data_IF_210085728859
#
_entry.id   IF_210085728859
#
_cell.length_a   1.000
_cell.length_b   1.000
_cell.length_c   1.000
_cell.angle_alpha   90.00
_cell.angle_beta   90.00
_cell.angle_gamma   90.00
#
_symmetry.space_group_name_H-M   'P 1'
#
loop_
_entity.id
_entity.type
_entity.pdbx_description
1 polymer ?
#
# COMPACT_ATOMS: atom_id res chain seq x y z
N UNK A 1 14.23 -7.03 -11.08
CA UNK A 1 14.89 -7.92 -10.28
C UNK A 1 15.53 -9.23 -10.79
N UNK A 2 14.18 -10.02 -12.01
CA UNK A 2 14.19 -11.22 -12.48
C UNK A 2 15.32 -11.49 -13.96
N UNK A 3 15.47 -10.47 -14.47
CA UNK A 3 17.03 -10.55 -15.24
C UNK A 3 18.27 -10.39 -14.58
N UNK A 4 18.49 -9.73 -13.36
CA UNK A 4 19.67 -9.27 -12.67
C UNK A 4 19.48 -10.66 -12.14
N UNK A 5 18.92 -11.11 -11.10
CA UNK A 5 18.80 -12.80 -10.69
C UNK A 5 19.47 -13.66 -11.98
N UNK A 6 18.71 -13.57 -13.17
CA UNK A 6 19.55 -14.48 -14.48
C UNK A 6 20.45 -13.88 -14.52
N UNK A 7 21.55 -13.01 -14.66
CA UNK A 7 22.86 -12.70 -14.79
C UNK A 7 23.92 -12.79 -13.83
N UNK A 8 23.43 -12.98 -12.46
CA UNK A 8 23.80 -13.39 -11.79
C UNK A 8 24.04 -14.77 -11.39
N UNK A 9 23.21 -15.48 -11.83
CA UNK A 9 23.40 -17.33 -12.08
C UNK A 9 24.56 -17.24 -13.16
N UNK A 10 24.22 -16.68 -14.43
CA UNK A 10 25.18 -16.83 -15.38
C UNK A 10 26.29 -16.66 -14.67
N UNK A 11 26.92 -15.21 -13.96
CA UNK A 11 28.43 -14.76 -13.92
C UNK A 11 28.74 -16.12 -12.93
N UNK A 12 27.66 -16.41 -11.77
CA UNK A 12 28.03 -17.21 -10.39
C UNK A 12 29.48 -17.05 -9.89
N UNK A 13 29.74 -15.50 -9.61
CA UNK A 13 30.82 -15.01 -8.65
C UNK A 13 29.81 -14.59 -7.41
N UNK A 14 29.53 -16.23 -7.00
CA UNK A 14 29.25 -15.93 -5.25
C UNK A 14 30.04 -14.97 -4.23
N UNK A 15 31.73 -15.23 -4.31
CA UNK A 15 32.85 -14.29 -3.87
C UNK A 15 32.36 -12.89 -3.70
N UNK A 16 32.31 -12.55 -5.00
CA UNK A 16 31.85 -10.76 -5.38
C UNK A 16 30.39 -10.51 -4.95
N UNK A 17 29.66 -11.42 -4.77
CA UNK A 17 28.25 -11.07 -3.88
C UNK A 17 28.35 -11.34 -2.48
N UNK A 18 28.83 -12.36 -2.01
CA UNK A 18 29.33 -12.37 -0.71
C UNK A 18 29.88 -10.73 0.21
N UNK A 19 31.02 -10.25 -0.96
CA UNK A 19 31.34 -8.91 -0.37
C UNK A 19 30.78 -7.87 -0.43
N UNK A 20 29.60 -7.73 -1.16
CA UNK A 20 28.80 -6.80 -1.26
C UNK A 20 27.50 -6.99 -0.29
N UNK A 21 26.72 -8.21 0.33
CA UNK A 21 26.30 -8.74 0.72
C UNK A 21 26.91 -7.84 2.66
N UNK A 22 28.35 -8.03 2.63
CA UNK A 22 29.06 -7.52 3.63
C UNK A 22 28.97 -6.30 3.56
N UNK A 23 29.36 -5.83 2.87
CA UNK A 23 29.25 -3.80 2.13
C UNK A 23 28.38 -3.67 3.08
N UNK A 24 27.32 -4.13 2.45
CA UNK A 24 25.64 -3.60 2.87
C UNK A 24 25.51 -3.58 4.45
N UNK A 25 25.67 -4.85 5.15
CA UNK A 25 25.60 -5.23 6.01
C UNK A 25 26.00 -4.42 7.22
N UNK A 26 27.32 -3.51 6.65
CA UNK A 26 28.02 -2.75 7.23
C UNK A 26 27.40 -1.57 7.44
N UNK A 27 26.56 -1.22 6.49
CA UNK A 27 26.02 0.27 6.12
C UNK A 27 24.75 0.03 6.78
N UNK A 28 24.13 -0.66 6.76
CA UNK A 28 22.52 -0.80 7.38
C UNK A 28 22.88 -0.92 9.01
N UNK A 29 24.04 -1.36 9.94
CA UNK A 29 23.78 -2.03 11.05
C UNK A 29 24.91 -1.03 11.51
N UNK A 30 24.98 0.69 10.64
CA UNK A 30 25.66 1.48 11.61
C UNK A 30 24.66 2.05 12.51
N UNK A 31 25.76 2.42 13.64
CA UNK A 31 24.88 2.95 14.94
C UNK A 31 24.16 4.42 14.82
N UNK A 32 24.53 5.23 13.65
CA UNK A 32 23.62 6.27 13.40
C UNK A 32 22.00 6.15 12.74
N UNK A 33 21.86 5.01 12.14
CA UNK A 33 20.90 4.28 11.45
C UNK A 33 20.02 3.74 12.29
N UNK A 34 20.27 3.21 13.85
CA UNK A 34 19.59 2.60 14.56
C UNK A 34 18.03 3.00 15.10
N UNK A 35 17.33 3.13 14.76
CA UNK A 35 16.00 3.49 15.07
C UNK A 35 15.08 2.45 16.14
N UNK A 36 15.40 2.25 17.12
CA UNK A 36 14.48 1.66 18.08
C UNK A 36 13.45 1.83 19.09
N UNK A 37 12.16 1.47 18.51
CA UNK A 37 11.03 1.73 18.85
C UNK A 37 10.67 0.67 19.72
N UNK A 38 9.98 1.68 20.99
CA UNK A 38 9.48 0.48 22.00
C UNK A 38 7.86 0.69 22.60
N UNK A 39 7.12 -0.21 22.58
CA UNK A 39 5.86 0.17 23.06
C UNK A 39 5.68 -1.22 24.22
N UNK A 40 4.61 0.09 25.25
CA UNK A 40 4.97 -1.03 26.25
C UNK A 40 5.05 -0.16 27.37
N UNK A 41 4.93 -0.49 28.80
CA UNK A 41 5.17 0.40 30.17
C UNK A 41 6.10 1.08 30.38
N UNK A 42 5.78 2.25 31.17
CA UNK A 42 6.96 3.14 31.69
C UNK A 42 8.26 2.31 32.45
N UNK A 43 7.46 1.63 33.19
CA UNK A 43 8.64 0.92 33.86
C UNK A 43 9.35 -0.34 32.86
N UNK A 44 8.76 -1.08 32.20
CA UNK A 44 9.37 -1.19 30.55
C UNK A 44 10.45 -0.77 29.68
N UNK A 45 9.91 0.76 29.28
CA UNK A 45 10.86 1.53 28.72
C UNK A 45 12.40 2.32 29.97
N UNK A 46 11.88 1.82 30.96
CA UNK A 46 13.32 2.20 31.94
C UNK A 46 14.16 1.09 31.74
N UNK A 47 13.82 0.17 31.89
CA UNK A 47 14.21 -1.17 31.77
C UNK A 47 15.37 -1.01 30.86
N UNK A 48 14.57 -1.02 29.12
CA UNK A 48 15.50 -0.87 28.13
C UNK A 48 16.39 0.58 27.65
N UNK A 49 16.29 1.55 28.49
CA UNK A 49 16.49 2.44 28.83
C UNK A 49 18.39 2.17 29.60
N UNK A 50 18.17 1.54 30.81
CA UNK A 50 19.62 0.53 31.31
C UNK A 50 20.19 -0.17 30.51
N UNK A 51 19.52 -0.85 29.95
CA UNK A 51 20.18 -2.18 28.94
C UNK A 51 20.79 -1.24 27.76
N UNK A 52 20.58 -0.13 27.16
CA UNK A 52 21.13 0.12 26.11
C UNK A 52 22.32 1.30 26.27
N UNK A 53 23.28 1.15 25.81
CA UNK A 53 24.46 2.13 26.07
C UNK A 53 23.54 3.60 25.64
N UNK A 54 23.97 4.67 26.94
CA UNK A 54 23.69 6.13 26.69
C UNK A 54 24.21 6.67 25.28
N UNK A 55 24.74 5.87 24.43
CA UNK A 55 25.53 6.20 22.71
C UNK A 55 24.11 6.11 21.95
N UNK A 56 23.47 4.87 22.40
CA UNK A 56 22.10 4.38 21.14
C UNK A 56 20.78 5.63 22.03
N UNK A 57 21.20 6.71 22.54
CA UNK A 57 19.88 7.43 22.86
C UNK A 57 20.41 8.80 22.28
N UNK A 58 21.78 8.58 21.38
CA UNK A 58 22.31 10.46 21.18
C UNK A 58 21.65 10.82 19.80
N UNK A 59 21.00 12.21 19.96
CA UNK A 59 20.55 12.66 18.94
C UNK A 59 21.59 12.08 17.60
N UNK A 60 20.90 11.14 16.70
CA UNK A 60 21.89 10.54 15.38
C UNK A 60 21.01 11.40 14.55
N UNK A 61 22.05 12.66 13.53
CA UNK A 61 21.87 13.54 12.28
C UNK A 61 21.00 12.45 11.75
N UNK A 62 19.71 12.26 11.92
CA UNK A 62 18.86 11.53 10.49
C UNK A 62 19.44 11.59 9.08
N UNK A 63 20.35 12.17 8.58
CA UNK A 63 20.59 12.97 7.70
C UNK A 63 19.40 13.09 6.36
N UNK A 64 19.59 13.56 5.91
CA UNK A 64 18.63 14.10 4.48
C UNK A 64 17.71 12.82 4.23
N UNK A 65 16.21 12.32 4.71
CA UNK A 65 15.85 11.69 3.84
C UNK A 65 16.44 11.21 2.14
N UNK A 66 16.94 10.43 1.51
CA UNK A 66 16.98 10.29 0.22
C UNK A 66 15.73 10.18 -0.09
N UNK A 67 14.98 10.96 -1.05
CA UNK A 67 13.83 10.83 -1.53
C UNK A 67 14.08 9.88 -2.91
N UNK A 68 14.18 8.80 -2.71
CA UNK A 68 14.43 7.60 -3.78
C UNK A 68 13.42 8.05 -4.97
N UNK A 69 13.79 8.58 -5.75
CA UNK A 69 12.82 9.31 -6.53
C UNK A 69 13.29 7.69 -8.07
N UNK A 70 12.78 6.47 -8.17
CA UNK A 70 12.97 5.85 -9.01
C UNK A 70 11.88 6.67 -10.13
N UNK A 71 12.41 7.44 -11.27
CA UNK A 71 11.93 8.14 -12.51
C UNK A 71 11.35 6.87 -13.30
N UNK A 72 10.12 6.64 -13.63
CA UNK A 72 9.16 5.36 -14.14
C UNK A 72 9.67 6.38 -15.24
N UNK A 73 10.13 6.58 -16.30
CA UNK A 73 9.97 7.65 -17.49
C UNK A 73 9.04 6.71 -18.44
N UNK A 74 8.18 5.25 -18.58
CA UNK A 74 7.75 5.08 -19.16
C UNK A 74 6.35 4.20 -18.40
N UNK A 75 5.40 3.90 -18.77
CA UNK A 75 4.46 3.35 -18.63
C UNK A 75 4.95 1.96 -18.76
N UNK A 76 5.15 0.36 -18.11
CA UNK A 76 6.02 -0.28 -18.22
C UNK A 76 4.91 -1.23 -18.04
N UNK A 77 4.67 -2.26 -19.69
CA UNK A 77 3.48 -3.40 -19.81
C UNK A 77 5.00 -4.68 -19.45
N UNK A 78 4.44 -5.00 -18.41
CA UNK A 78 5.52 -6.17 -18.33
C UNK A 78 4.71 -7.52 -17.54
N UNK A 79 4.75 -9.08 -18.78
CA UNK A 79 3.87 -10.29 -17.95
C UNK A 79 5.00 -11.22 -17.98
N UNK A 80 4.79 -11.77 -16.77
CA UNK A 80 5.45 -13.80 -15.92
C UNK A 80 4.79 -14.19 -16.41
N UNK A 81 5.66 -15.17 -17.33
CA UNK A 81 4.42 -16.95 -17.25
C UNK A 81 4.83 -17.38 -16.63
N UNK A 82 4.32 -18.17 -15.28
CA UNK A 82 3.80 -19.04 -14.11
C UNK A 82 3.27 -20.55 -14.59
N UNK A 83 4.06 -21.45 -14.34
CA UNK A 83 2.83 -22.93 -14.69
C UNK A 83 1.74 -22.63 -13.52
N UNK A 84 0.68 -22.28 -14.35
CA UNK A 84 -0.42 -22.93 -13.35
C UNK A 84 -1.74 -22.05 -14.25
N UNK A 85 -3.59 -22.56 -13.90
CA UNK A 85 -4.08 -21.77 -15.11
C UNK A 85 -5.17 -20.93 -14.37
N UNK A 86 -4.16 -20.10 -14.28
CA UNK A 86 -5.08 -18.80 -13.57
C UNK A 86 -4.29 -17.31 -13.57
N UNK A 87 -4.74 -16.64 -13.61
CA UNK A 87 -3.42 -15.22 -14.02
C UNK A 87 -3.90 -14.54 -12.36
N UNK A 88 -2.47 -13.11 -12.43
CA UNK A 88 -2.95 -12.83 -11.33
C UNK A 88 -2.33 -11.50 -12.21
N UNK A 89 -3.33 -10.16 -12.07
CA UNK A 89 -3.18 -9.33 -13.16
C UNK A 89 -3.68 -8.02 -11.63
N UNK A 90 -2.72 -7.13 -12.62
CA UNK A 90 -2.44 -5.33 -11.64
C UNK A 90 -2.41 -4.20 -12.97
N UNK A 91 -2.93 -3.20 -12.67
CA UNK A 91 -3.29 -1.96 -13.13
C UNK A 91 -2.46 -0.95 -12.00
N UNK A 92 -1.64 -0.34 -12.21
CA UNK A 92 -1.10 0.75 -11.04
C UNK A 92 -0.85 2.08 -12.10
N UNK A 93 -1.47 3.36 -11.42
CA UNK A 93 -1.02 4.43 -11.60
C UNK A 93 -0.75 5.28 -10.76
N UNK A 94 -0.46 6.40 -10.44
CA UNK A 94 -0.13 7.02 -9.51
C UNK A 94 -1.37 8.14 -8.89
N UNK A 95 -1.67 8.67 -8.40
CA UNK A 95 -2.73 9.71 -7.97
C UNK A 95 -2.30 10.82 -6.59
N UNK A 96 -3.27 11.75 -6.48
CA UNK A 96 -3.18 12.53 -5.24
C UNK A 96 -4.43 12.00 -4.35
N UNK A 97 -3.84 11.81 -3.18
CA UNK A 97 -4.94 11.26 -1.82
C UNK A 97 -5.68 12.18 -1.93
N UNK A 98 -6.93 11.65 -1.66
CA UNK A 98 -8.05 12.52 -1.17
C UNK A 98 -9.16 11.24 -0.56
N UNK A 99 -10.08 11.76 0.18
CA UNK A 99 -10.84 10.93 0.40
C UNK A 99 -12.04 10.36 -0.19
N UNK A 100 -12.01 11.01 -0.74
CA UNK A 100 -13.45 10.51 -2.26
C UNK A 100 -12.82 9.41 -2.84
N UNK A 101 -11.42 9.18 -3.71
CA UNK A 101 -10.80 7.52 -3.80
C UNK A 101 -10.62 6.60 -3.10
N UNK A 102 -10.73 6.96 -1.64
CA UNK A 102 -10.97 5.84 -1.12
C UNK A 102 -12.36 5.43 -0.58
N UNK A 103 -13.21 6.49 -0.99
CA UNK A 103 -14.96 5.49 -1.34
C UNK A 103 -14.70 4.93 -2.48
N UNK A 104 -14.10 5.91 -3.55
CA UNK A 104 -14.30 5.37 -4.83
C UNK A 104 -13.06 3.90 -4.92
N UNK A 105 -13.15 3.52 -4.21
CA UNK A 105 -12.42 2.64 -4.04
C UNK A 105 -12.86 1.25 -3.78
N UNK A 106 -13.90 1.65 -2.59
CA UNK A 106 -14.50 0.76 -1.82
C UNK A 106 -15.80 0.45 -2.70
N UNK A 107 -15.99 1.45 -3.24
CA UNK A 107 -17.41 1.70 -4.46
C UNK A 107 -17.09 0.73 -5.56
N UNK A 108 -15.94 0.46 -6.31
CA UNK A 108 -15.49 -0.22 -7.69
C UNK A 108 -15.51 -1.28 -7.65
N UNK A 109 -14.97 -1.84 -5.99
CA UNK A 109 -14.05 -3.24 -5.41
C UNK A 109 -15.55 -4.33 -5.57
N UNK A 110 -17.02 -3.46 -4.64
CA UNK A 110 -17.38 -3.95 -4.04
C UNK A 110 -18.75 -3.84 -5.35
N UNK A 111 -19.61 -2.93 -5.68
CA UNK A 111 -20.61 -2.68 -6.30
C UNK A 111 -20.38 -2.57 -7.77
N UNK A 112 -18.86 -3.46 -8.21
CA UNK A 112 -18.89 -3.18 -10.01
C UNK A 112 -17.91 -4.30 -10.26
N UNK A 113 -16.67 -4.98 -9.58
CA UNK A 113 -15.55 -5.59 -9.69
C UNK A 113 -15.62 -7.11 -9.00
N UNK A 114 -16.74 -6.74 -7.95
CA UNK A 114 -16.69 -7.81 -7.48
C UNK A 114 -17.27 -8.90 -8.16
N UNK A 115 -18.71 -8.38 -8.62
CA UNK A 115 -20.01 -8.81 -9.72
C UNK A 115 -19.25 -9.32 -10.72
N UNK A 116 -18.60 -8.69 -11.36
CA UNK A 116 -17.93 -8.69 -12.45
C UNK A 116 -16.75 -9.60 -13.28
N UNK A 117 -15.86 -9.46 -11.91
CA UNK A 117 -14.63 -10.54 -11.98
C UNK A 117 -15.19 -11.33 -10.73
N UNK A 118 -15.31 -11.52 -10.16
CA UNK A 118 -15.73 -12.88 -8.94
C UNK A 118 -16.66 -13.59 -9.77
N UNK A 119 -17.81 -12.86 -9.30
CA UNK A 119 -19.51 -13.97 -9.31
C UNK A 119 -19.47 -14.25 -11.13
N UNK A 120 -19.23 -13.35 -11.57
CA UNK A 120 -19.52 -13.62 -13.09
C UNK A 120 -18.10 -14.00 -13.82
N UNK A 121 -17.05 -13.77 -13.71
CA UNK A 121 -15.41 -14.13 -14.28
C UNK A 121 -15.19 -15.25 -13.61
N UNK A 122 -15.27 -15.87 -12.08
CA UNK A 122 -15.16 -16.94 -11.36
C UNK A 122 -13.51 -16.63 -11.00
N UNK A 123 -13.15 -15.48 -11.58
CA UNK A 123 -11.70 -14.94 -10.43
C UNK A 123 -11.87 -15.00 -8.69
N UNK A 124 -10.89 -15.85 -7.96
CA UNK A 124 -11.08 -15.96 -6.64
C UNK A 124 -10.90 -14.32 -5.83
N UNK A 125 -10.34 -13.75 -6.02
CA UNK A 125 -10.63 -12.48 -5.90
C UNK A 125 -10.21 -10.94 -6.80
N UNK A 126 -10.80 -9.93 -6.51
CA UNK A 126 -10.64 -8.55 -7.39
C UNK A 126 -10.79 -7.51 -6.41
N UNK A 127 -10.29 -6.17 -6.76
CA UNK A 127 -10.36 -4.97 -6.05
C UNK A 127 -9.96 -3.45 -6.55
N UNK A 128 -10.05 -2.77 -5.74
CA UNK A 128 -9.26 -1.34 -6.16
C UNK A 128 -8.89 -1.17 -5.11
N UNK A 129 -7.45 -0.63 -4.78
CA UNK A 129 -6.96 -0.50 -3.49
C UNK A 129 -5.82 1.14 -3.90
N UNK A 130 -5.82 1.70 -2.62
CA UNK A 130 -5.03 2.94 -2.54
C UNK A 130 -3.78 3.01 -1.65
N UNK A 131 -2.70 3.33 -2.11
CA UNK A 131 -1.80 3.21 -0.93
C UNK A 131 -1.37 4.36 -0.18
N UNK A 132 -0.58 4.57 0.44
CA UNK A 132 0.08 5.48 1.81
C UNK A 132 1.06 6.81 0.89
N UNK A 133 1.40 5.95 -0.09
CA UNK A 133 2.91 6.21 -1.24
C UNK A 133 2.33 7.05 -2.34
N UNK A 134 0.90 7.18 -2.39
CA UNK A 134 -0.15 8.14 -3.77
C UNK A 134 -0.03 7.24 -4.65
N UNK A 135 0.37 5.66 -4.40
CA UNK A 135 -0.28 4.91 -5.27
C UNK A 135 -1.34 4.33 -5.37
N UNK A 136 -2.57 4.20 -6.56
CA UNK A 136 -3.84 3.53 -7.23
C UNK A 136 -3.63 2.20 -7.70
N UNK A 137 -4.28 1.36 -7.60
CA UNK A 137 -3.87 0.08 -8.01
C UNK A 137 -5.44 -0.97 -8.55
N UNK A 138 -5.96 -1.23 -10.02
CA UNK A 138 -6.99 -2.54 -9.46
C UNK A 138 -5.92 -3.83 -9.57
N UNK A 139 -6.90 -4.99 -8.91
CA UNK A 139 -6.37 -6.03 -9.10
C UNK A 139 -7.44 -7.00 -9.49
N UNK A 140 -6.33 -8.34 -10.17
CA UNK A 140 -7.10 -9.68 -10.08
C UNK A 140 -6.30 -10.80 -9.36
N UNK A 141 -6.82 -11.70 -8.21
CA UNK A 141 -6.28 -12.77 -8.12
C UNK A 141 -7.10 -14.14 -8.02
N UNK A 142 -5.97 -15.09 -8.72
CA UNK A 142 -6.30 -16.71 -9.24
C UNK A 142 -7.81 -16.05 -10.50
N UNK A 143 -7.51 -15.39 -11.36
CA UNK A 143 -8.05 -15.37 -12.61
C UNK A 143 -8.14 -15.86 -13.63
N UNK A 144 -9.52 -16.69 -14.29
CA UNK A 144 -8.80 -17.67 -15.52
C UNK A 144 -9.46 -16.55 -16.50
N UNK A 145 -9.49 -15.14 -16.48
CA UNK A 145 -9.83 -14.42 -17.31
C UNK A 145 -8.89 -12.79 -17.74
N UNK A 146 -7.60 -13.20 -18.17
CA UNK A 146 -7.02 -12.13 -18.36
C UNK A 146 -7.60 -10.63 -19.09
N UNK A 147 -8.08 -11.12 -20.25
CA UNK A 147 -8.60 -9.92 -21.78
C UNK A 147 -9.67 -9.10 -21.07
N UNK A 148 -10.87 -10.02 -20.54
CA UNK A 148 -12.21 -9.40 -19.91
C UNK A 148 -11.90 -8.64 -18.76
N UNK A 149 -10.89 -9.27 -17.87
CA UNK A 149 -10.82 -8.53 -16.83
C UNK A 149 -10.11 -6.87 -16.87
N UNK A 150 -9.00 -7.06 -18.07
CA UNK A 150 -8.91 -5.45 -18.16
C UNK A 150 -9.86 -4.81 -19.34
N UNK A 151 -10.41 -5.35 -19.63
CA UNK A 151 -11.67 -4.59 -20.18
C UNK A 151 -12.97 -4.53 -19.07
N UNK A 152 -12.46 -4.91 -18.45
CA UNK A 152 -14.05 -4.88 -16.88
C UNK A 152 -12.96 -3.19 -16.16
N UNK A 153 -11.77 -3.41 -16.14
CA UNK A 153 -11.18 -2.54 -15.59
C UNK A 153 -11.46 -1.22 -16.31
N UNK A 154 -11.52 -0.91 -17.36
CA UNK A 154 -11.26 0.01 -18.41
C UNK A 154 -12.87 0.67 -18.61
N UNK A 155 -14.17 -0.44 -18.16
CA UNK A 155 -15.35 0.29 -18.17
C UNK A 155 -15.60 0.70 -17.21
N UNK A 156 -15.09 0.15 -15.83
CA UNK A 156 -15.45 0.62 -14.59
C UNK A 156 -15.79 1.89 -13.83
N UNK A 157 -15.03 3.17 -14.64
CA UNK A 157 -15.04 4.62 -14.31
C UNK A 157 -16.50 4.88 -15.28
N UNK A 158 -16.70 4.61 -16.33
CA UNK A 158 -18.17 4.74 -16.48
C UNK A 158 -19.09 4.55 -16.22
N UNK A 159 -19.01 3.32 -15.59
CA UNK A 159 -20.03 2.55 -14.66
C UNK A 159 -20.54 3.12 -13.91
N UNK A 160 -19.67 3.91 -13.17
CA UNK A 160 -19.53 4.46 -11.24
C UNK A 160 -20.43 5.54 -11.69
N UNK A 161 -19.88 6.49 -12.43
CA UNK A 161 -19.77 7.59 -13.37
C UNK A 161 -21.78 7.72 -13.70
N UNK A 162 -21.98 7.19 -14.21
CA UNK A 162 -23.83 6.45 -15.14
C UNK A 162 -24.51 6.11 -13.60
N UNK A 163 -23.80 5.75 -12.74
CA UNK A 163 -25.14 5.22 -11.76
C UNK A 163 -25.48 6.24 -10.95
N UNK A 164 -26.39 6.38 -10.35
CA UNK A 164 -27.20 7.15 -9.47
C UNK A 164 -26.85 6.70 -7.95
N UNK A 165 -27.03 8.03 -7.10
CA UNK A 165 -26.45 7.40 -6.15
C UNK A 165 -27.47 7.87 -5.00
N UNK A 166 -27.95 7.12 -3.99
CA UNK A 166 -29.27 8.00 -2.64
C UNK A 166 -27.96 8.19 -1.62
N UNK A 167 -28.48 8.67 -0.76
CA UNK A 167 -27.90 9.53 0.56
C UNK A 167 -27.60 7.99 1.13
N UNK A 168 -28.46 7.56 1.34
CA UNK A 168 -28.35 6.04 1.67
C UNK A 168 -26.99 5.15 1.39
N UNK A 169 -26.85 4.96 0.38
CA UNK A 169 -25.91 4.45 -0.48
C UNK A 169 -24.59 5.01 -0.32
N UNK A 170 -24.46 6.35 -0.13
CA UNK A 170 -23.40 7.05 0.25
C UNK A 170 -23.09 7.06 1.73
N UNK A 171 -23.58 7.21 2.47
CA UNK A 171 -23.28 6.69 3.83
C UNK A 171 -22.66 5.21 3.90
N UNK A 172 -23.64 4.04 3.73
CA UNK A 172 -22.88 2.88 3.24
C UNK A 172 -21.45 2.75 3.03
N UNK A 173 -21.14 3.30 1.82
CA UNK A 173 -20.03 3.28 1.32
C UNK A 173 -18.79 4.18 2.09
N UNK A 174 -19.30 5.21 2.55
CA UNK A 174 -18.31 6.09 3.41
C UNK A 174 -18.11 5.37 4.86
N UNK A 175 -18.96 4.28 5.34
CA UNK A 175 -19.17 3.65 6.64
C UNK A 175 -18.17 2.53 6.21
N UNK A 176 -17.98 1.73 5.32
CA UNK A 176 -17.47 1.01 4.73
C UNK A 176 -15.83 0.89 5.01
N UNK A 177 -15.48 2.60 3.96
CA UNK A 177 -14.43 3.24 3.78
C UNK A 177 -13.54 3.30 5.31
N UNK A 178 -14.41 3.89 6.02
CA UNK A 178 -13.94 4.59 7.58
C UNK A 178 -13.83 3.27 8.13
N UNK A 179 -14.54 2.00 8.49
CA UNK A 179 -13.82 1.01 8.99
C UNK A 179 -12.59 0.34 9.08
N UNK A 180 -12.19 0.83 7.98
CA UNK A 180 -10.18 0.50 7.54
C UNK A 180 -9.80 0.91 8.27
N UNK A 181 -10.05 2.54 8.89
CA UNK A 181 -9.70 3.43 10.05
C UNK A 181 -9.42 2.84 11.43
N UNK A 182 -10.53 2.15 11.62
CA UNK A 182 -11.12 1.71 12.68
C UNK A 182 -11.03 0.29 12.59
N UNK A 183 -10.57 0.02 12.17
CA UNK A 183 -9.81 -1.63 12.34
C UNK A 183 -9.06 -2.05 13.58
N UNK A 184 -9.85 -2.91 14.85
CA UNK A 184 -9.13 -3.32 15.75
C UNK A 184 -8.15 -3.93 15.96
N UNK A 185 -7.06 -3.66 16.48
CA UNK A 185 -6.06 -4.02 16.20
C UNK A 185 -5.54 -4.56 17.79
N UNK A 186 -4.84 -5.19 17.45
CA UNK A 186 -4.05 -6.25 18.63
C UNK A 186 -2.96 -5.17 19.33
N UNK A 187 -2.22 -5.64 20.17
CA UNK A 187 -0.97 -4.52 20.75
C UNK A 187 0.64 -4.44 19.75
N UNK A 188 0.26 -5.73 19.17
CA UNK A 188 1.77 -5.71 18.53
C UNK A 188 1.11 -4.84 16.96
N UNK A 189 -0.31 -5.02 16.16
CA UNK A 189 -0.43 -4.51 15.21
C UNK A 189 -0.74 -2.80 15.00
N UNK A 190 -1.09 -2.80 16.42
CA UNK A 190 -1.19 -1.22 16.54
C UNK A 190 0.24 -0.58 16.94
N UNK A 191 1.29 -0.92 17.42
CA UNK A 191 2.96 -0.55 17.17
C UNK A 191 3.26 -1.02 16.42
N UNK A 192 3.24 -1.79 15.14
CA UNK A 192 3.71 -1.70 13.86
C UNK A 192 3.03 -0.17 13.08
N UNK A 193 1.47 -0.28 13.30
CA UNK A 193 0.83 0.99 12.98
C UNK A 193 1.32 2.35 13.01
N UNK A 194 1.25 2.40 14.34
CA UNK A 194 2.11 3.41 14.38
C UNK A 194 3.95 3.54 14.04
N UNK A 195 4.47 2.69 14.16
CA UNK A 195 6.16 2.58 13.77
C UNK A 195 5.59 3.02 12.25
N UNK A 196 4.61 2.72 11.63
CA UNK A 196 4.26 3.06 10.08
C UNK A 196 4.04 4.26 9.65
N UNK A 197 3.40 5.04 10.70
CA UNK A 197 2.88 6.30 10.74
C UNK A 197 3.94 6.76 10.96
N UNK A 198 4.99 6.97 12.12
CA UNK A 198 6.24 7.47 12.56
C UNK A 198 6.74 7.83 11.44
N UNK A 199 7.50 6.58 10.42
CA UNK A 199 7.99 6.83 9.23
C UNK A 199 7.96 7.69 7.95
N UNK A 200 6.67 7.08 8.03
CA UNK A 200 6.18 7.87 6.96
C UNK A 200 5.37 9.77 7.05
N UNK A 201 5.78 9.80 8.06
CA UNK A 201 5.26 11.03 8.83
C UNK A 201 4.26 11.56 8.95
N UNK A 202 3.15 10.75 9.08
CA UNK A 202 1.61 10.90 9.28
C UNK A 202 1.68 10.95 11.11
N UNK A 203 0.80 12.37 11.24
CA UNK A 203 0.81 12.76 12.03
C UNK A 203 -0.98 12.60 12.56
N UNK A 204 -1.35 12.77 14.11
CA UNK A 204 -2.67 12.14 14.68
C UNK A 204 -3.53 13.24 13.55
N UNK A 205 -3.35 14.42 13.62
CA UNK A 205 -3.95 15.55 13.18
C UNK A 205 -4.37 15.57 11.57
N UNK A 206 -3.22 14.51 11.12
CA UNK A 206 -3.36 14.64 9.43
C UNK A 206 -4.54 13.45 9.32
N UNK A 207 -4.20 12.27 10.20
CA UNK A 207 -5.49 10.83 10.24
C UNK A 207 -6.49 11.55 10.62
N UNK A 208 -6.57 12.62 11.77
CA UNK A 208 -8.49 13.51 11.91
C UNK A 208 -8.97 14.16 10.92
N UNK A 209 -8.50 14.78 10.05
CA UNK A 209 -8.68 15.73 8.85
C UNK A 209 -8.85 14.84 7.96
N UNK A 210 -7.97 13.36 7.64
CA UNK A 210 -8.50 12.36 6.74
C UNK A 210 -10.38 11.58 7.44
N UNK A 211 -10.23 11.66 8.30
CA UNK A 211 -11.53 10.92 8.76
C UNK A 211 -12.57 11.65 8.58
N UNK A 212 -12.31 12.94 8.76
CA UNK A 212 -13.77 14.53 8.53
C UNK A 212 -14.14 14.42 7.04
N UNK A 213 -12.51 14.23 6.33
CA UNK A 213 -12.88 14.81 4.86
C UNK A 213 -13.87 13.07 3.86
N UNK A 214 -13.65 12.01 5.11
CA UNK A 214 -14.12 10.97 4.13
C UNK A 214 -15.18 10.91 4.75
N UNK A 215 -15.94 11.54 5.95
CA UNK A 215 -17.44 11.71 6.42
C UNK A 215 -18.18 12.33 5.66
N UNK A 216 -17.18 13.88 4.63
CA UNK A 216 -17.58 14.54 3.77
C UNK A 216 -17.94 14.35 2.59
N UNK A 217 -17.40 13.23 1.83
CA UNK A 217 -17.64 12.43 0.58
C UNK A 217 -18.56 12.60 0.14
N UNK A 218 -19.52 13.44 -1.27
CA UNK A 218 -21.21 13.10 -1.53
C UNK A 218 -20.66 12.38 -2.88
N UNK A 219 -21.66 12.07 -3.74
CA UNK A 219 -21.73 11.56 -4.82
C UNK A 219 -21.19 12.79 -5.92
N UNK A 220 -20.75 13.80 -5.71
CA UNK A 220 -20.36 14.22 -6.86
C UNK A 220 -18.96 14.04 -6.92
N UNK A 221 -18.68 14.35 -5.74
CA UNK A 221 -17.48 14.27 -5.36
C UNK A 221 -16.92 12.79 -5.82
N UNK A 222 -17.22 11.89 -5.35
CA UNK A 222 -17.37 10.28 -6.16
C UNK A 222 -17.25 10.00 -7.34
N UNK A 223 -18.10 10.54 -8.24
CA UNK A 223 -18.19 10.79 -9.88
C UNK A 223 -16.64 11.31 -10.61
N UNK A 224 -16.54 12.74 -9.45
CA UNK A 224 -15.66 13.94 -9.85
C UNK A 224 -13.99 12.74 -10.45
N UNK A 225 -13.91 11.70 -8.83
CA UNK A 225 -12.88 10.60 -8.95
C UNK A 225 -12.62 9.54 -9.86
N UNK A 226 -14.31 9.15 -10.61
CA UNK A 226 -13.86 7.82 -11.07
C UNK A 226 -13.89 8.28 -12.67
#
# INVERSE_FOLDING_TARGET
>A
AYHFLCELLEKADWAAVGAKFEALREKLLHHAQLTVSFHGSEAGLDTLRKLLPGSAFAEADRGTACAYTEELTAPVNEAFIIDGGVNYDLLVWPMERCAARKVLARVMSYEYLWHQIREVGGAYGTGMGTQNDGTEYLYTYRDPHLKESYETFAKGPAELVGRDYTEKDMNEFIVGAAAKLDTPRKPREEAASTDCKYFCGITDEMTAAERKSLCSVDAAALKAEA
#
